data_IF_200478352375
#
_entry.id   IF_200478352375
#
_cell.length_a   1.000
_cell.length_b   1.000
_cell.length_c   1.000
_cell.angle_alpha   90.00
_cell.angle_beta   90.00
_cell.angle_gamma   90.00
#
_symmetry.space_group_name_H-M   'P 1'
#
loop_
_entity.id
_entity.type
_entity.pdbx_description
1 polymer ?
#
# COMPACT_ATOMS: atom_id res chain seq x y z
N UNK A 1 -17.43 12.17 -18.79
CA UNK A 1 -16.74 11.16 -19.32
C UNK A 1 -15.81 11.34 -18.47
N UNK A 2 -15.49 10.54 -17.46
CA UNK A 2 -14.10 10.28 -16.51
C UNK A 2 -13.39 9.34 -17.12
N UNK A 3 -11.86 9.87 -16.37
CA UNK A 3 -10.88 8.82 -17.14
C UNK A 3 -10.96 7.13 -16.62
N UNK A 4 -11.00 6.44 -17.35
CA UNK A 4 -11.54 5.33 -16.67
C UNK A 4 -10.30 4.71 -15.63
N UNK A 5 -10.59 4.28 -14.71
CA UNK A 5 -9.60 3.58 -13.82
C UNK A 5 -9.27 1.64 -14.04
N UNK A 6 -8.65 1.19 -14.37
CA UNK A 6 -8.39 0.25 -14.49
C UNK A 6 -7.77 -0.87 -13.18
N UNK A 7 -8.10 -2.04 -12.88
CA UNK A 7 -7.67 -2.44 -11.54
C UNK A 7 -7.21 -3.58 -11.41
N UNK A 8 -5.43 -4.23 -11.09
CA UNK A 8 -5.60 -5.44 -11.41
C UNK A 8 -4.83 -5.69 -9.92
N UNK A 9 -5.52 -7.14 -9.47
CA UNK A 9 -5.40 -8.20 -8.06
C UNK A 9 -4.66 -9.29 -8.46
N UNK A 10 -3.55 -9.35 -7.82
CA UNK A 10 -3.15 -10.58 -7.82
C UNK A 10 -3.07 -11.54 -6.35
N UNK A 11 -3.66 -12.76 -6.70
CA UNK A 11 -3.80 -13.65 -5.34
C UNK A 11 -3.78 -14.54 -5.48
N UNK A 12 -4.42 -15.81 -4.73
CA UNK A 12 -5.26 -17.11 -4.58
C UNK A 12 -5.69 -17.10 -2.71
N UNK A 13 -5.64 -15.84 -2.49
CA UNK A 13 -6.53 -16.08 -0.92
C UNK A 13 -8.10 -16.58 -0.84
N UNK A 14 -8.44 -17.14 0.23
CA UNK A 14 -10.06 -17.84 0.41
C UNK A 14 -10.99 -16.87 -0.32
N UNK A 15 -10.85 -15.78 -0.55
CA UNK A 15 -12.25 -15.22 -0.61
C UNK A 15 -11.82 -14.41 -2.59
N UNK A 16 -10.63 -15.54 -2.79
CA UNK A 16 -10.59 -15.04 -4.37
C UNK A 16 -11.59 -15.08 -5.62
N UNK A 17 -12.58 -16.56 -5.33
CA UNK A 17 -13.42 -16.87 -5.91
C UNK A 17 -15.07 -15.85 -5.97
N UNK A 18 -14.94 -15.51 -4.53
CA UNK A 18 -16.08 -14.80 -3.96
C UNK A 18 -15.79 -12.94 -4.77
N UNK A 19 -14.72 -12.69 -4.83
CA UNK A 19 -14.13 -11.17 -5.37
C UNK A 19 -14.25 -11.23 -7.20
N UNK A 20 -13.55 -12.19 -7.36
CA UNK A 20 -14.10 -12.55 -8.93
C UNK A 20 -15.78 -12.94 -9.02
N UNK A 21 -16.50 -13.52 -8.79
CA UNK A 21 -17.63 -13.31 -9.07
C UNK A 21 -18.56 -12.04 -8.80
N UNK A 22 -17.72 -11.30 -7.68
CA UNK A 22 -18.36 -10.01 -7.45
C UNK A 22 -18.09 -8.99 -8.80
N UNK A 23 -16.75 -9.05 -8.72
CA UNK A 23 -16.05 -8.16 -10.01
C UNK A 23 -16.71 -8.36 -11.35
N UNK A 24 -17.08 -9.53 -11.70
CA UNK A 24 -17.68 -9.71 -12.82
C UNK A 24 -19.61 -9.60 -12.75
N UNK A 25 -20.40 -9.50 -11.76
CA UNK A 25 -21.57 -9.10 -11.39
C UNK A 25 -21.65 -7.66 -11.71
N UNK A 26 -20.67 -6.95 -11.13
CA UNK A 26 -20.45 -5.39 -10.98
C UNK A 26 -19.79 -4.73 -12.47
N UNK A 27 -19.60 -5.63 -13.65
CA UNK A 27 -19.00 -5.62 -14.45
C UNK A 27 -17.37 -4.23 -14.50
N UNK A 28 -17.01 -4.71 -12.83
CA UNK A 28 -15.78 -3.85 -12.49
C UNK A 28 -14.62 -3.65 -13.64
N UNK A 29 -13.52 -2.56 -13.68
CA UNK A 29 -12.95 -2.44 -15.04
C UNK A 29 -11.61 -3.23 -14.45
N UNK A 30 -11.25 -4.19 -14.61
CA UNK A 30 -10.08 -5.12 -13.90
C UNK A 30 -9.75 -6.20 -13.88
N UNK A 31 -8.46 -6.83 -13.34
CA UNK A 31 -8.07 -8.65 -13.90
C UNK A 31 -8.03 -8.66 -12.21
N UNK A 32 -8.47 -10.14 -12.21
CA UNK A 32 -7.93 -10.60 -10.98
C UNK A 32 -7.01 -11.76 -11.39
N UNK A 33 -5.78 -12.14 -11.05
CA UNK A 33 -4.79 -12.50 -11.89
C UNK A 33 -4.05 -13.50 -10.40
N UNK A 34 -3.54 -14.43 -11.15
CA UNK A 34 -2.56 -15.58 -9.79
C UNK A 34 -1.54 -14.55 -9.31
N UNK A 35 -1.41 -15.52 -8.60
CA UNK A 35 0.46 -14.87 -7.76
C UNK A 35 1.34 -15.20 -8.75
N UNK A 36 1.78 -13.52 -9.22
CA UNK A 36 3.12 -13.77 -9.70
C UNK A 36 4.01 -13.81 -8.87
N UNK A 37 5.55 -14.58 -9.72
CA UNK A 37 6.69 -14.36 -9.06
C UNK A 37 7.56 -13.27 -8.64
N UNK A 38 8.51 -13.62 -7.26
CA UNK A 38 8.85 -11.87 -6.95
C UNK A 38 9.63 -11.08 -7.77
N UNK A 39 9.94 -12.08 -9.10
CA UNK A 39 10.77 -11.13 -9.84
C UNK A 39 10.10 -10.56 -10.87
N UNK A 40 8.90 -10.80 -11.23
CA UNK A 40 7.71 -9.79 -11.80
C UNK A 40 6.95 -8.75 -11.17
N UNK A 41 6.89 -8.88 -9.78
CA UNK A 41 6.33 -7.93 -9.13
C UNK A 41 6.80 -6.10 -8.80
N UNK A 42 8.03 -6.24 -9.53
CA UNK A 42 8.50 -4.83 -10.15
C UNK A 42 7.91 -4.15 -11.35
N UNK A 43 7.73 -4.93 -12.20
CA UNK A 43 6.81 -4.43 -13.23
C UNK A 43 5.11 -4.10 -13.34
N UNK A 44 4.80 -5.12 -12.14
CA UNK A 44 3.54 -4.21 -11.94
C UNK A 44 3.05 -2.72 -11.16
N UNK A 45 4.41 -2.67 -10.23
CA UNK A 45 4.74 -1.74 -9.74
C UNK A 45 4.90 -0.48 -10.40
N UNK A 46 5.87 -0.70 -12.02
CA UNK A 46 6.41 0.07 -12.44
C UNK A 46 4.90 0.60 -14.16
N UNK A 47 3.63 -0.61 -13.80
CA UNK A 47 2.89 -0.35 -14.79
C UNK A 47 1.69 0.67 -14.22
N UNK A 48 1.79 0.60 -12.54
CA UNK A 48 0.85 1.39 -11.77
C UNK A 48 1.05 2.56 -11.45
N UNK A 49 -0.31 3.47 -11.79
CA UNK A 49 0.01 4.64 -11.34
C UNK A 49 -0.09 4.73 -9.81
N UNK A 50 -1.03 3.81 -9.15
CA UNK A 50 -1.41 3.93 -7.73
C UNK A 50 -1.30 2.32 -7.16
N UNK A 51 -0.75 2.05 -6.33
CA UNK A 51 -0.95 0.39 -5.54
C UNK A 51 -1.45 0.92 -4.19
N UNK A 52 -2.68 -0.37 -4.47
CA UNK A 52 -3.64 -0.64 -3.19
C UNK A 52 -2.99 -0.89 -1.49
N UNK A 53 -3.09 -0.97 -0.78
CA UNK A 53 -3.15 -1.38 0.86
C UNK A 53 -4.16 -1.23 1.66
N UNK A 54 -4.93 -2.23 1.73
CA UNK A 54 -6.21 -2.58 2.48
C UNK A 54 -5.82 -3.17 4.04
N UNK A 55 -6.39 -2.64 5.07
CA UNK A 55 -6.38 -3.55 6.38
C UNK A 55 -7.72 -3.38 6.69
N UNK A 56 -7.91 -4.66 7.36
CA UNK A 56 -9.59 -4.88 7.97
C UNK A 56 -9.38 -3.58 9.19
N UNK A 57 -10.95 -3.38 9.61
CA UNK A 57 -10.97 -2.28 10.76
C UNK A 57 -11.39 -3.26 11.85
N UNK A 58 -10.01 -3.96 12.25
CA UNK A 58 -9.74 -4.65 13.99
C UNK A 58 -9.23 -3.36 14.35
N UNK A 59 -8.87 -3.73 15.51
CA UNK A 59 -7.87 -2.74 16.82
C UNK A 59 -6.28 -3.22 16.75
N UNK A 60 -6.25 -4.76 15.95
CA UNK A 60 -4.66 -5.24 16.10
C UNK A 60 -4.34 -4.41 14.85
N UNK A 61 -5.02 -4.13 13.87
CA UNK A 61 -4.99 -3.33 12.67
C UNK A 61 -4.14 -2.10 12.84
N UNK A 62 -4.77 -1.46 13.82
CA UNK A 62 -4.30 -0.14 14.18
C UNK A 62 -2.52 0.24 14.24
N UNK A 63 -1.72 -1.15 14.71
CA UNK A 63 -0.33 -0.83 14.77
C UNK A 63 0.25 -2.19 14.41
N UNK A 64 -0.69 -2.31 12.88
CA UNK A 64 0.17 -3.01 12.32
C UNK A 64 0.10 -2.22 10.86
N UNK A 65 1.85 -2.58 10.26
CA UNK A 65 2.32 -1.80 9.25
C UNK A 65 2.83 -2.90 8.44
N UNK A 66 1.77 -3.20 7.21
CA UNK A 66 2.06 -4.36 5.91
C UNK A 66 3.32 -4.27 5.47
N UNK A 67 4.19 -5.26 5.38
CA UNK A 67 5.24 -5.12 4.25
C UNK A 67 5.07 -4.12 3.01
N UNK A 68 4.25 -4.50 2.35
CA UNK A 68 4.00 -4.27 0.99
C UNK A 68 3.45 -2.29 0.92
N UNK A 69 3.37 -1.89 2.15
CA UNK A 69 3.25 -0.66 2.16
C UNK A 69 5.06 -0.06 2.34
N UNK A 70 6.07 -1.04 2.45
CA UNK A 70 7.49 -0.34 2.46
C UNK A 70 7.37 -0.92 0.80
N UNK A 71 7.26 -1.56 0.09
CA UNK A 71 7.28 -2.48 -1.32
C UNK A 71 6.90 -1.38 -2.05
N UNK A 72 5.72 -0.85 -2.40
CA UNK A 72 5.17 0.80 -2.69
C UNK A 72 5.94 1.33 -2.61
N UNK A 73 6.16 2.19 -1.51
CA UNK A 73 7.36 3.56 -1.12
C UNK A 73 8.22 3.07 -1.68
N UNK A 74 9.06 1.60 -1.39
CA UNK A 74 10.55 1.60 -2.33
C UNK A 74 10.32 1.50 -3.73
N UNK A 75 9.27 1.59 -4.31
CA UNK A 75 9.18 1.71 -5.85
C UNK A 75 8.85 2.83 -6.27
N UNK A 76 8.45 3.81 -5.42
CA UNK A 76 8.17 5.25 -5.56
C UNK A 76 6.87 5.39 -6.17
N UNK A 77 5.69 4.12 -5.99
CA UNK A 77 4.75 4.26 -6.50
C UNK A 77 3.59 5.06 -5.37
N UNK A 78 2.63 5.88 -6.00
CA UNK A 78 1.84 6.62 -4.98
C UNK A 78 0.93 5.11 -4.34
N UNK A 79 1.00 5.66 -3.06
CA UNK A 79 0.43 4.86 -1.86
C UNK A 79 -1.31 5.13 -1.87
N UNK A 80 -2.13 4.34 -1.78
CA UNK A 80 -3.62 4.27 -1.98
C UNK A 80 -4.33 3.58 -0.74
N UNK A 81 -3.95 4.06 0.70
CA UNK A 81 -4.14 3.17 1.47
C UNK A 81 -5.98 3.21 2.27
N UNK A 82 -6.19 1.88 2.51
CA UNK A 82 -7.85 2.33 3.17
C UNK A 82 -7.20 1.33 4.28
N UNK A 83 -6.64 2.42 5.24
CA UNK A 83 -5.94 1.99 6.75
C UNK A 83 -6.16 2.90 8.17
N UNK A 84 -5.82 2.69 9.11
CA UNK A 84 -5.68 3.08 10.25
C UNK A 84 -4.30 3.65 10.93
N UNK A 85 -4.45 3.86 12.45
CA UNK A 85 -3.36 3.85 12.91
C UNK A 85 -1.97 3.74 12.17
N UNK A 86 -0.98 3.05 12.72
CA UNK A 86 0.19 3.50 12.07
C UNK A 86 1.01 3.57 10.67
N UNK A 87 -0.01 2.62 10.08
CA UNK A 87 -0.19 2.78 8.75
C UNK A 87 -0.47 3.48 8.32
N UNK A 88 -1.80 4.27 8.44
CA UNK A 88 -1.94 5.64 8.15
C UNK A 88 -0.98 6.92 8.63
N UNK A 89 -0.40 7.19 9.32
CA UNK A 89 0.57 8.18 10.39
C UNK A 89 1.74 7.77 9.29
N UNK A 90 2.41 6.55 8.86
CA UNK A 90 3.24 6.52 7.75
C UNK A 90 3.18 7.30 6.62
N UNK A 91 2.36 6.76 5.86
CA UNK A 91 1.48 7.45 4.80
C UNK A 91 1.76 8.92 4.61
N UNK A 92 0.86 9.19 5.75
CA UNK A 92 0.61 10.95 5.85
C UNK A 92 1.80 11.57 6.19
N UNK A 93 2.89 10.92 7.05
CA UNK A 93 4.18 11.45 7.57
C UNK A 93 5.15 11.35 6.26
N UNK A 94 5.44 10.49 5.14
CA UNK A 94 6.31 10.34 4.16
C UNK A 94 5.34 11.13 3.11
N UNK A 95 4.22 11.49 3.20
CA UNK A 95 4.12 12.36 1.75
C UNK A 95 3.57 11.32 0.68
N UNK A 96 3.41 9.90 0.88
CA UNK A 96 3.61 9.20 -0.19
C UNK A 96 2.38 8.19 -0.88
N UNK A 97 1.19 9.31 -0.47
CA UNK A 97 0.08 8.97 -1.03
C UNK A 97 -1.44 9.41 -0.51
N UNK A 98 -2.48 8.81 -0.67
CA UNK A 98 -3.56 9.49 0.08
C UNK A 98 -4.30 8.00 1.06
N UNK A 99 -4.80 8.43 1.68
CA UNK A 99 -5.46 7.51 3.22
C UNK A 99 -7.04 7.77 2.87
N UNK A 100 -7.32 6.49 2.97
CA UNK A 100 -9.41 6.50 3.13
C UNK A 100 -9.22 5.70 4.45
N UNK A 101 -10.63 5.82 5.28
CA UNK A 101 -10.95 4.57 6.28
C UNK A 101 -10.71 3.48 5.94
N UNK A 102 -10.61 2.32 7.01
CA UNK A 102 -10.86 1.02 6.40
C UNK A 102 -12.14 0.54 6.14
N UNK A 103 -12.75 -0.41 5.17
CA UNK A 103 -14.40 -0.83 4.53
C UNK A 103 -14.78 0.25 3.94
N UNK A 104 -13.97 1.71 4.18
CA UNK A 104 -14.98 2.65 2.98
C UNK A 104 -14.85 2.51 2.03
N UNK A 105 -15.28 1.71 1.24
CA UNK A 105 -15.84 1.42 -0.37
C UNK A 105 -15.85 2.43 -1.09
N UNK A 106 -16.68 3.44 -0.63
CA UNK A 106 -17.13 4.70 -0.95
C UNK A 106 -15.78 5.93 -0.99
N UNK A 107 -14.97 6.06 0.16
CA UNK A 107 -14.73 7.11 -0.05
C UNK A 107 -13.14 6.50 -0.89
N UNK A 108 -12.76 5.37 -1.18
CA UNK A 108 -12.03 4.80 -1.58
C UNK A 108 -12.18 4.93 -3.63
N UNK A 109 -13.73 4.41 -4.07
CA UNK A 109 -13.90 5.05 -5.56
C UNK A 109 -13.99 6.40 -5.34
N UNK A 110 -14.16 7.37 -4.72
CA UNK A 110 -14.49 9.11 -4.87
C UNK A 110 -12.60 8.83 -5.22
N UNK A 111 -11.82 9.08 -3.97
CA UNK A 111 -10.61 8.67 -3.97
C UNK A 111 -9.35 8.48 -5.34
N UNK A 112 -10.06 7.53 -6.02
CA UNK A 112 -9.49 7.10 -7.44
C UNK A 112 -9.94 7.77 -8.45
N UNK A 113 -11.28 8.06 -8.12
CA UNK A 113 -11.87 9.13 -9.10
C UNK A 113 -10.49 10.46 -9.03
N UNK A 114 -10.67 10.98 -8.40
CA UNK A 114 -10.29 12.38 -8.24
C UNK A 114 -8.51 12.19 -8.25
N UNK A 115 -8.04 10.97 -8.03
CA UNK A 115 -6.93 11.11 -8.41
C UNK A 115 -6.74 10.43 -10.07
N UNK A 116 -7.50 9.88 -11.18
CA UNK A 116 -8.25 9.62 -11.93
C UNK A 116 -7.86 11.27 -12.78
N UNK A 117 -8.95 12.49 -12.23
CA UNK A 117 -9.10 13.54 -12.65
C UNK A 117 -7.85 14.50 -12.59
N UNK A 118 -7.42 14.35 -11.66
CA UNK A 118 -6.13 15.32 -11.28
C UNK A 118 -4.44 14.27 -11.05
N UNK A 119 -3.68 13.43 -11.87
CA UNK A 119 -2.68 13.14 -11.85
C UNK A 119 -1.26 13.81 -11.54
N UNK A 120 -1.21 14.71 -11.50
CA UNK A 120 -0.63 15.31 -10.38
C UNK A 120 0.00 15.22 -9.27
N UNK A 121 -1.13 14.75 -8.42
CA UNK A 121 -1.57 13.95 -7.55
C UNK A 121 -0.41 12.62 -7.18
N UNK A 122 -0.44 11.79 -7.90
CA UNK A 122 0.15 10.90 -8.81
C UNK A 122 1.92 11.17 -8.69
N UNK A 123 2.11 11.91 -8.44
CA UNK A 123 4.04 12.75 -8.40
C UNK A 123 4.29 12.62 -7.08
N UNK A 124 4.66 11.46 -6.41
CA UNK A 124 5.36 10.85 -4.73
C UNK A 124 6.76 10.73 -5.08
N UNK A 125 7.85 11.95 -4.26
CA UNK A 125 8.68 11.29 -3.84
C UNK A 125 9.52 11.12 -2.30
N UNK A 126 8.01 11.47 -1.22
CA UNK A 126 8.50 10.96 -0.04
C UNK A 126 8.80 9.80 0.74
N UNK A 127 7.94 9.03 -0.04
CA UNK A 127 8.56 7.20 0.31
C UNK A 127 9.55 6.72 -0.04
N UNK A 128 10.39 7.01 -1.05
CA UNK A 128 11.83 6.72 -1.05
C UNK A 128 12.67 7.62 0.10
N UNK A 129 12.68 8.59 0.25
CA UNK A 129 13.09 9.43 1.51
C UNK A 129 12.97 8.97 2.92
N UNK A 130 11.45 9.07 3.01
CA UNK A 130 10.66 8.43 4.45
C UNK A 130 11.97 6.79 4.87
N UNK A 131 11.85 5.96 4.05
CA UNK A 131 12.23 4.43 4.43
C UNK A 131 14.06 5.06 4.18
N UNK A 132 14.68 6.01 3.66
CA UNK A 132 15.76 6.29 4.02
C UNK A 132 16.06 6.39 5.13
N UNK A 133 15.32 7.62 5.75
CA UNK A 133 15.65 7.98 7.40
C UNK A 133 14.77 6.93 8.38
N UNK A 134 14.32 6.19 8.26
CA UNK A 134 13.51 5.21 9.22
C UNK A 134 14.06 4.16 8.83
N UNK A 135 13.74 3.14 7.72
CA UNK A 135 13.83 2.18 7.71
C UNK A 135 15.44 1.41 7.26
N UNK A 136 16.44 2.29 6.92
CA UNK A 136 17.65 1.85 7.07
C UNK A 136 18.30 0.55 8.00
N UNK A 137 18.62 -0.88 7.04
CA UNK A 137 18.91 -1.75 7.79
C UNK A 137 19.39 -1.79 8.72
N UNK A 138 21.28 -1.33 8.51
CA UNK A 138 22.18 -1.06 8.80
C UNK A 138 22.32 -0.27 10.41
N UNK A 139 21.17 0.81 9.88
CA UNK A 139 20.53 1.46 11.31
C UNK A 139 20.23 1.16 12.39
N UNK A 140 19.46 0.34 11.73
CA UNK A 140 18.09 -0.22 12.60
C UNK A 140 18.88 -1.51 13.48
N UNK A 141 19.97 -2.55 12.85
CA UNK A 141 20.71 -3.32 13.53
C UNK A 141 21.72 -2.60 14.22
N UNK A 142 22.32 -1.16 14.28
CA UNK A 142 23.04 -0.95 15.26
C UNK A 142 22.35 -0.61 16.60
N UNK A 143 20.97 0.24 15.93
CA UNK A 143 20.20 -0.15 17.20
C UNK A 143 19.77 -0.65 18.31
N UNK A 144 19.49 -2.15 17.41
CA UNK A 144 19.09 -3.24 18.10
C UNK A 144 20.07 -3.89 19.17
N UNK A 145 21.59 -3.69 18.36
CA UNK A 145 23.10 -3.84 19.14
C UNK A 145 22.74 -3.10 20.16
N UNK A 146 22.90 -2.01 20.01
CA UNK A 146 23.08 -0.93 21.59
C UNK A 146 22.09 -1.74 22.43
N UNK A 147 20.88 -1.84 22.06
CA UNK A 147 19.98 -2.02 23.00
C UNK A 147 19.93 -3.77 23.85
N UNK A 148 20.79 -4.38 23.17
CA UNK A 148 21.22 -5.85 23.50
C UNK A 148 21.99 -5.61 24.87
N UNK A 149 23.19 -4.78 24.36
CA UNK A 149 24.39 -4.52 24.80
C UNK A 149 23.70 -4.00 26.53
N UNK A 150 22.81 -2.77 26.41
CA UNK A 150 22.21 -2.05 27.54
C UNK A 150 21.68 -3.38 28.20
N UNK A 151 20.66 -3.99 27.71
CA UNK A 151 20.27 -5.20 28.64
C UNK A 151 20.90 -6.46 29.09
N UNK A 152 22.16 -6.64 28.04
CA UNK A 152 23.20 -7.86 28.95
C UNK A 152 24.11 -6.92 29.85
N UNK A 153 24.59 -5.53 30.15
CA UNK A 153 25.47 -5.61 31.17
C UNK A 153 25.19 -4.50 32.24
N UNK A 154 23.64 -4.57 32.70
CA UNK A 154 23.38 -4.41 33.72
C UNK A 154 22.61 -5.83 34.54
#
# INVERSE_FOLDING_TARGET
NGTPVVLRFFGDGAQLQEAAALAHRLAAPGEILPPVPWSEVAEHYAWADTALVSLQDWPAMSVTVPSKLYEIMSAGVHVCASVDGEARRIVEDAGCGDVTAPQDSQALASLWSALAADRSRLDVTGGRRWLADHADAEAMTDRYESLLRQVAGG
#
